data_IF_685203269383
#
_entry.id   IF_685203269383
#
_cell.length_a   1.000
_cell.length_b   1.000
_cell.length_c   1.000
_cell.angle_alpha   90.00
_cell.angle_beta   90.00
_cell.angle_gamma   90.00
#
_symmetry.space_group_name_H-M   'P 1'
#
loop_
_entity.id
_entity.type
_entity.pdbx_description
1 polymer ?
#
# COMPACT_ATOMS: atom_id res chain seq x y z
N UNK A 1 -1.61 8.72 0.33
CA UNK A 1 -1.78 9.92 1.40
C UNK A 1 -1.21 10.70 2.31
N UNK A 2 -0.37 9.50 2.80
CA UNK A 2 0.74 9.91 4.07
C UNK A 2 1.79 10.45 3.65
N UNK A 3 2.51 10.62 2.73
CA UNK A 3 3.58 11.10 1.60
C UNK A 3 2.43 12.91 1.55
N UNK A 4 2.08 13.15 1.57
CA UNK A 4 1.16 14.34 0.99
C UNK A 4 0.95 14.69 2.75
N UNK A 5 0.47 14.21 4.01
CA UNK A 5 0.48 14.67 5.09
C UNK A 5 1.85 14.93 5.71
N UNK A 6 3.16 14.26 5.22
CA UNK A 6 3.98 14.39 5.89
C UNK A 6 4.61 16.27 5.18
N UNK A 7 4.66 16.14 3.87
CA UNK A 7 4.84 17.44 3.06
C UNK A 7 4.22 18.41 3.72
N UNK A 8 3.03 18.84 3.73
CA UNK A 8 2.36 19.71 4.35
C UNK A 8 2.35 20.04 5.82
N UNK A 9 2.69 19.04 6.75
CA UNK A 9 2.99 18.77 8.07
C UNK A 9 2.59 20.55 8.77
N UNK A 10 4.05 21.66 8.03
CA UNK A 10 3.93 22.62 8.09
C UNK A 10 2.33 23.48 7.85
N UNK A 11 1.55 22.54 7.24
CA UNK A 11 0.07 23.35 6.94
C UNK A 11 -1.11 23.12 7.54
N UNK A 12 -1.14 22.15 8.56
CA UNK A 12 -1.90 21.85 9.48
C UNK A 12 -1.75 22.25 10.89
N UNK A 13 -2.55 23.12 11.61
CA UNK A 13 -2.24 23.06 13.00
C UNK A 13 -2.58 22.36 14.34
N UNK A 14 -2.74 20.84 13.42
CA UNK A 14 -3.65 19.78 14.69
C UNK A 14 -4.24 18.79 14.09
N UNK A 15 -4.44 17.17 14.53
CA UNK A 15 -4.88 16.29 13.80
C UNK A 15 -6.02 16.51 13.22
N UNK A 16 -7.32 17.20 14.32
CA UNK A 16 -8.36 17.82 13.43
C UNK A 16 -8.05 18.17 12.17
N UNK A 17 -7.74 19.28 11.40
CA UNK A 17 -7.08 19.67 10.20
C UNK A 17 -6.95 18.95 9.18
N UNK A 18 -5.61 17.73 9.87
CA UNK A 18 -5.39 16.71 9.11
C UNK A 18 -6.49 15.67 8.69
N UNK A 19 -7.31 15.61 9.41
CA UNK A 19 -8.35 14.33 9.64
C UNK A 19 -9.42 15.18 8.39
N UNK A 20 -9.67 16.65 8.40
CA UNK A 20 -10.33 17.07 7.48
C UNK A 20 -9.88 17.52 6.14
N UNK A 21 -8.61 17.10 6.21
CA UNK A 21 -8.00 17.07 4.78
C UNK A 21 -7.98 15.39 4.20
N UNK A 22 -8.14 14.27 4.73
CA UNK A 22 -8.09 13.38 4.64
C UNK A 22 -9.60 12.94 4.14
N UNK A 23 -10.95 13.66 4.66
CA UNK A 23 -12.40 13.58 4.58
C UNK A 23 -12.28 14.21 3.27
N UNK A 24 -12.05 14.90 2.77
CA UNK A 24 -12.05 16.12 1.85
C UNK A 24 -11.36 14.68 0.19
N UNK A 25 -10.57 14.23 0.64
CA UNK A 25 -9.98 13.19 -0.60
C UNK A 25 -10.58 12.02 -0.60
N UNK A 26 -11.89 11.84 0.33
CA UNK A 26 -12.31 10.75 -0.22
C UNK A 26 -14.06 11.41 -0.91
N UNK A 27 -14.52 10.15 -1.88
CA UNK A 27 -15.48 9.95 -2.38
C UNK A 27 -16.31 9.17 -2.53
N UNK A 28 -17.70 9.76 -2.81
CA UNK A 28 -18.99 8.40 -2.64
C UNK A 28 -18.47 7.20 -1.52
N UNK A 29 -18.86 6.03 -2.21
CA UNK A 29 -18.93 5.27 -0.85
C UNK A 29 -18.12 5.21 0.47
N UNK A 30 -16.88 5.23 -0.02
CA UNK A 30 -15.94 5.81 0.98
C UNK A 30 -16.01 6.97 1.51
N UNK A 31 -16.16 7.98 1.29
CA UNK A 31 -16.97 8.92 2.44
C UNK A 31 -18.22 8.55 3.29
N UNK A 32 -19.52 7.90 2.82
CA UNK A 32 -20.82 7.94 3.09
C UNK A 32 -20.36 6.84 4.61
N UNK A 33 -18.92 5.70 3.77
CA UNK A 33 -18.88 4.26 4.78
C UNK A 33 -18.29 4.91 6.41
N UNK A 34 -17.18 6.38 6.01
CA UNK A 34 -17.10 7.16 7.07
C UNK A 34 -17.81 8.05 8.24
N UNK A 35 -18.72 8.73 7.47
CA UNK A 35 -19.48 9.59 8.10
C UNK A 35 -19.94 9.41 9.25
N UNK A 36 -20.71 8.08 9.42
CA UNK A 36 -20.72 7.60 10.90
C UNK A 36 -19.96 7.53 11.61
N UNK A 37 -18.58 7.07 11.47
CA UNK A 37 -17.73 7.28 12.66
C UNK A 37 -17.00 8.72 12.69
N UNK A 38 -17.03 9.69 12.13
CA UNK A 38 -16.84 10.94 12.90
C UNK A 38 -17.93 11.65 13.59
N UNK A 39 -19.41 10.78 13.67
CA UNK A 39 -19.94 11.42 14.33
C UNK A 39 -19.97 11.65 16.08
N UNK A 40 -19.94 12.47 16.72
CA UNK A 40 -19.82 12.66 18.45
C UNK A 40 -20.70 11.58 19.37
N UNK A 41 -21.78 10.90 18.66
CA UNK A 41 -22.38 9.99 19.32
C UNK A 41 -22.35 8.92 19.13
N UNK A 42 -21.31 8.23 17.80
CA UNK A 42 -20.51 7.20 17.53
C UNK A 42 -19.40 6.46 18.65
N UNK A 43 -20.16 5.54 18.92
CA UNK A 43 -19.74 4.38 19.91
C UNK A 43 -17.67 4.04 19.23
N UNK A 44 -17.40 3.89 18.21
CA UNK A 44 -16.17 3.91 17.75
C UNK A 44 -15.64 5.24 16.89
N UNK A 45 -15.98 6.22 17.73
CA UNK A 45 -15.56 7.73 16.92
C UNK A 45 -14.61 7.70 16.62
N UNK A 46 -13.90 7.81 15.25
CA UNK A 46 -12.36 8.08 15.22
C UNK A 46 -12.01 10.22 15.32
N UNK A 47 -11.22 10.01 16.67
CA UNK A 47 -10.69 11.35 17.05
C UNK A 47 -9.27 11.70 16.49
N UNK A 48 -8.48 10.67 16.21
CA UNK A 48 -7.35 10.81 15.69
C UNK A 48 -7.02 10.49 13.87
N UNK A 49 -6.06 11.39 13.80
CA UNK A 49 -5.30 10.74 12.05
C UNK A 49 -5.15 9.35 12.41
N UNK A 50 -4.38 8.92 13.37
CA UNK A 50 -3.63 7.30 13.30
C UNK A 50 -5.41 6.39 13.39
N UNK A 51 -6.49 6.79 14.09
CA UNK A 51 -7.25 5.94 13.99
C UNK A 51 -7.98 5.56 12.48
N UNK A 52 -7.90 6.93 12.06
CA UNK A 52 -8.73 7.16 10.41
C UNK A 52 -8.18 6.55 9.76
N UNK A 53 -6.80 6.22 9.90
CA UNK A 53 -5.98 5.98 8.70
C UNK A 53 -6.08 4.37 9.19
N UNK A 54 -5.84 3.86 10.50
CA UNK A 54 -6.08 2.28 10.71
C UNK A 54 -6.69 1.89 10.34
N UNK A 55 -8.33 2.78 10.28
CA UNK A 55 -10.01 2.58 9.77
C UNK A 55 -9.71 2.06 8.05
N UNK A 56 -9.09 3.49 7.72
CA UNK A 56 -9.16 3.25 5.84
C UNK A 56 -8.67 2.37 5.52
N UNK A 57 -7.26 1.52 6.12
CA UNK A 57 -6.35 0.03 5.76
C UNK A 57 -7.20 -1.05 6.09
N UNK A 58 -7.94 -1.12 7.60
CA UNK A 58 -9.00 -2.30 7.78
C UNK A 58 -10.04 -2.59 6.26
N UNK A 59 -10.66 -1.25 6.08
CA UNK A 59 -11.84 -1.43 5.12
C UNK A 59 -11.37 -1.99 3.83
N UNK A 60 -10.13 -0.73 3.02
CA UNK A 60 -10.06 -1.12 1.94
C UNK A 60 -8.58 -1.80 1.46
N UNK A 61 -7.71 -1.98 2.65
CA UNK A 61 -6.51 -2.68 2.11
C UNK A 61 -6.99 -4.15 2.23
N UNK A 62 -6.85 -5.16 1.03
CA UNK A 62 -6.63 -6.44 1.17
C UNK A 62 -5.36 -7.30 2.29
N UNK A 63 -6.18 -7.80 2.94
CA UNK A 63 -5.18 -8.03 4.00
C UNK A 63 -4.58 -9.39 3.80
N UNK A 64 -5.12 -10.00 2.94
CA UNK A 64 -4.25 -11.46 1.96
C UNK A 64 -3.29 -10.79 0.69
N UNK A 65 -3.15 -9.41 0.34
CA UNK A 65 -2.65 -9.01 -0.43
C UNK A 65 -0.87 -9.17 -0.41
N UNK A 66 -0.37 -9.30 0.35
CA UNK A 66 1.10 -9.47 0.84
C UNK A 66 1.33 -10.93 0.92
N UNK A 67 0.14 -12.14 1.07
CA UNK A 67 0.20 -13.52 1.11
C UNK A 67 0.06 -13.60 -0.52
N UNK A 68 -0.50 -12.49 -1.30
CA UNK A 68 -1.39 -13.33 -2.89
C UNK A 68 0.03 -12.55 -3.69
N UNK A 69 0.98 -11.59 -2.78
CA UNK A 69 2.22 -11.30 -3.57
C UNK A 69 3.16 -11.93 -3.40
N UNK A 70 3.28 -12.70 -2.36
CA UNK A 70 4.47 -13.52 -1.66
C UNK A 70 4.46 -15.30 -2.41
N UNK A 71 3.07 -15.25 -2.65
CA UNK A 71 2.59 -16.56 -3.76
C UNK A 71 3.30 -15.86 -5.27
N UNK A 72 2.80 -14.84 -5.86
CA UNK A 72 2.75 -14.70 -7.10
C UNK A 72 4.12 -14.44 -7.30
N UNK A 73 5.28 -13.50 -6.42
CA UNK A 73 7.02 -13.75 -6.00
C UNK A 73 7.61 -15.39 -6.23
N UNK A 74 7.30 -16.14 -5.91
CA UNK A 74 7.46 -16.97 -5.46
C UNK A 74 7.43 -17.72 -6.90
N UNK A 75 6.11 -17.92 -7.74
CA UNK A 75 5.93 -18.66 -9.02
C UNK A 75 6.41 -17.66 -10.27
N UNK A 76 6.80 -16.41 -10.12
CA UNK A 76 7.60 -15.44 -10.98
C UNK A 76 8.76 -16.21 -11.53
N UNK A 77 8.53 -16.20 -12.92
CA UNK A 77 9.89 -16.88 -13.87
C UNK A 77 9.97 -15.83 -14.75
N UNK A 78 10.75 -15.52 -15.64
CA UNK A 78 11.14 -14.55 -16.64
C UNK A 78 10.87 -15.72 -17.65
N UNK A 79 9.94 -15.80 -18.94
CA UNK A 79 10.35 -16.52 -20.15
C UNK A 79 10.96 -16.11 -20.90
N UNK A 80 11.43 -17.21 -22.05
CA UNK A 80 12.68 -16.43 -23.09
C UNK A 80 11.68 -15.31 -24.01
N UNK A 81 10.90 -15.05 -24.12
CA UNK A 81 10.24 -14.20 -24.74
C UNK A 81 10.04 -12.61 -24.05
N UNK A 82 9.82 -12.86 -22.69
CA UNK A 82 9.89 -11.76 -22.17
C UNK A 82 10.65 -10.41 -21.95
N UNK A 83 10.53 -9.05 -22.01
CA UNK A 83 10.87 -8.21 -21.80
C UNK A 83 11.42 -8.02 -20.56
N UNK A 84 12.82 -7.97 -20.84
CA UNK A 84 13.82 -7.93 -19.09
C UNK A 84 13.36 -6.85 -18.18
N UNK A 85 12.59 -5.46 -18.65
CA UNK A 85 12.26 -4.71 -18.08
C UNK A 85 11.13 -4.55 -17.62
N UNK A 86 10.16 -5.28 -18.12
CA UNK A 86 8.91 -5.34 -17.57
C UNK A 86 9.03 -6.39 -16.75
N UNK A 87 9.78 -7.68 -16.39
CA UNK A 87 9.78 -8.82 -15.92
C UNK A 87 10.61 -8.00 -14.45
N UNK A 88 11.89 -7.14 -14.51
CA UNK A 88 12.55 -6.34 -13.38
C UNK A 88 11.12 -5.63 -12.56
N UNK A 89 10.33 -4.89 -13.41
CA UNK A 89 9.63 -3.81 -12.29
C UNK A 89 8.27 -4.72 -12.07
N UNK A 90 7.99 -5.74 -12.26
CA UNK A 90 6.92 -6.89 -11.73
C UNK A 90 7.94 -7.34 -10.52
N UNK A 91 8.71 -8.21 -11.08
CA UNK A 91 9.87 -8.45 -9.72
C UNK A 91 10.30 -7.63 -8.70
N UNK A 92 10.28 -6.34 -9.08
CA UNK A 92 10.64 -5.33 -7.64
C UNK A 92 8.97 -5.13 -6.72
N UNK A 93 8.10 -5.36 -7.89
CA UNK A 93 6.89 -4.96 -7.40
C UNK A 93 6.60 -5.84 -6.23
N UNK A 94 6.75 -7.27 -7.02
CA UNK A 94 5.67 -8.42 -6.20
C UNK A 94 7.22 -8.66 -4.79
N UNK A 95 8.06 -8.21 -5.05
CA UNK A 95 9.32 -8.37 -3.92
C UNK A 95 8.59 -7.13 -2.56
N UNK A 96 9.04 -5.82 -3.32
CA UNK A 96 8.14 -5.31 -2.12
C UNK A 96 7.20 -5.33 -1.22
N UNK A 97 6.13 -5.85 -2.67
CA UNK A 97 4.66 -5.98 -1.50
C UNK A 97 4.64 -6.98 -0.81
N UNK A 98 5.32 -8.19 -1.22
CA UNK A 98 5.82 -9.32 -0.96
C UNK A 98 6.60 -9.16 0.55
N UNK A 99 7.17 -7.68 1.09
CA UNK A 99 8.37 -7.57 1.70
C UNK A 99 9.59 -8.47 2.13
N UNK A 100 9.80 -8.59 0.63
CA UNK A 100 11.39 -9.32 0.93
C UNK A 100 12.18 -8.80 1.54
N UNK A 101 12.88 -9.29 1.48
CA UNK A 101 14.55 -8.50 2.51
C UNK A 101 15.52 -8.26 1.15
N UNK A 102 16.11 -6.93 1.20
CA UNK A 102 16.83 -6.06 -0.01
C UNK A 102 18.20 -7.09 -0.22
N UNK A 103 18.55 -7.46 1.12
CA UNK A 103 19.70 -8.76 0.42
C UNK A 103 19.50 -9.88 -0.23
N UNK A 104 18.59 -10.38 -0.55
CA UNK A 104 17.97 -11.62 -1.59
C UNK A 104 17.40 -11.31 -2.97
N UNK A 105 17.61 -9.89 -2.88
CA UNK A 105 16.87 -10.17 -4.14
C UNK A 105 17.60 -10.13 -5.27
N UNK A 106 18.81 -9.77 -5.27
CA UNK A 106 19.95 -10.06 -6.15
C UNK A 106 20.00 -11.83 -6.41
N UNK A 107 20.13 -12.28 -5.69
CA UNK A 107 19.95 -14.17 -5.58
C UNK A 107 18.79 -14.31 -6.58
N UNK A 108 17.74 -13.42 -5.79
CA UNK A 108 16.19 -13.97 -6.21
C UNK A 108 16.38 -14.25 -7.69
N UNK A 109 16.67 -12.39 -7.94
CA UNK A 109 16.51 -12.15 -9.22
C UNK A 109 17.51 -13.12 -10.23
N UNK A 110 18.46 -13.23 -10.25
CA UNK A 110 19.32 -14.31 -10.91
C UNK A 110 19.01 -15.73 -11.06
N UNK A 111 18.00 -15.97 -10.34
CA UNK A 111 16.88 -17.56 -9.92
C UNK A 111 15.90 -17.74 -10.97
N UNK A 112 15.28 -15.96 -11.16
CA UNK A 112 14.48 -15.71 -11.65
C UNK A 112 14.25 -15.25 -13.10
N UNK A 113 15.78 -15.49 -13.72
CA UNK A 113 15.67 -14.89 -15.16
C UNK A 113 16.30 -16.17 -16.07
N UNK A 114 15.97 -16.33 -17.38
CA UNK A 114 16.02 -17.18 -17.96
C UNK A 114 17.63 -17.39 -18.22
N UNK A 115 17.79 -18.57 -18.56
CA UNK A 115 19.07 -19.18 -18.34
C UNK A 115 20.61 -18.75 -19.37
N UNK A 116 19.73 -17.50 -20.66
CA UNK A 116 19.62 -17.00 -21.87
C UNK A 116 20.92 -15.63 -21.45
N UNK A 117 20.18 -15.25 -19.88
CA UNK A 117 20.38 -14.18 -19.41
C UNK A 117 21.77 -14.24 -18.40
N UNK A 118 21.80 -14.91 -17.72
CA UNK A 118 22.76 -15.22 -16.79
C UNK A 118 24.05 -15.42 -16.70
#
# INVERSE_FOLDING_TARGET
LENKLIINRDHFDNDAAMMGYVENRLTGDALEALLPYLSDDHPDKLDTLDALLAWLQSEYVDQTAKQKARRAYQKLSMKACDNLQDFRNEFVRLAGQAKRPRSDWKEDFNDKITSQLR
#
